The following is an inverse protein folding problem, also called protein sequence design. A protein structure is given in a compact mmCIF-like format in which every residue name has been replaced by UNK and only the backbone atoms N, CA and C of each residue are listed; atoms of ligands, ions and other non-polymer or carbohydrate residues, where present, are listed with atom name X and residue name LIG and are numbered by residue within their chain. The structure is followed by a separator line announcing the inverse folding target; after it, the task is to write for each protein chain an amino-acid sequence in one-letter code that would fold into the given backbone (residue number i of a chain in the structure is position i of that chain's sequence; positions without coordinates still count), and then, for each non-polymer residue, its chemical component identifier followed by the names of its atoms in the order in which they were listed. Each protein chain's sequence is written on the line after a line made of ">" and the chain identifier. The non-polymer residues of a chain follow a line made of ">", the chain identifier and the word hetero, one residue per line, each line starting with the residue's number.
data_IF_791702046824
#
_entry.id   IF_791702046824
#
_cell.length_a   1.000
_cell.length_b   1.000
_cell.length_c   1.000
_cell.angle_alpha   90.00
_cell.angle_beta   90.00
_cell.angle_gamma   90.00
#
_symmetry.space_group_name_H-M   'P 1'
#
loop_
_entity.id
_entity.type
_entity.pdbx_description
1 polymer ?
#
# COMPACT_ATOMS: atom_id res chain seq x y z
N UNK A 1 7.88 1.76 0.22
CA UNK A 1 6.39 2.69 -0.66
C UNK A 1 6.75 4.51 -0.67
N UNK A 2 6.60 4.92 -1.83
CA UNK A 2 6.77 5.66 -2.16
C UNK A 2 5.27 5.77 -2.73
N UNK A 3 4.82 6.75 -1.91
CA UNK A 3 3.02 7.11 -2.25
C UNK A 3 2.67 7.78 -3.54
N UNK A 4 3.30 9.20 -3.28
CA UNK A 4 2.77 10.65 -3.63
C UNK A 4 4.14 11.34 -4.17
N UNK A 5 4.50 11.88 -5.54
CA UNK A 5 5.42 12.31 -6.28
C UNK A 5 7.24 12.17 -5.53
N UNK A 6 7.08 10.62 -5.05
CA UNK A 6 8.47 10.00 -4.50
C UNK A 6 8.44 10.24 -3.65
N UNK A 7 7.16 10.70 -2.08
CA UNK A 7 7.31 10.71 -1.06
C UNK A 7 6.84 9.65 -0.37
N UNK A 8 7.34 9.88 1.01
CA UNK A 8 6.33 8.71 2.28
C UNK A 8 5.19 9.80 2.78
N UNK A 9 4.13 8.76 3.13
CA UNK A 9 3.10 9.39 3.97
C UNK A 9 3.41 10.18 4.91
N UNK A 10 4.17 9.69 5.54
CA UNK A 10 4.53 9.98 6.54
C UNK A 10 5.22 11.47 6.84
N UNK A 11 6.20 11.26 6.06
CA UNK A 11 6.36 13.06 6.10
C UNK A 11 5.25 13.89 5.29
N UNK A 12 4.56 13.41 4.22
CA UNK A 12 3.75 14.06 3.21
C UNK A 12 2.52 15.19 4.14
N UNK A 13 1.92 13.67 4.95
CA UNK A 13 0.82 13.53 6.03
C UNK A 13 1.14 13.25 7.15
N UNK A 14 2.25 14.19 8.14
CA UNK A 14 2.67 13.82 9.21
C UNK A 14 1.51 13.50 10.07
N UNK A 15 0.51 14.85 10.48
CA UNK A 15 -0.31 14.76 11.15
C UNK A 15 -1.49 13.99 11.52
N UNK A 16 -1.54 13.28 10.21
CA UNK A 16 -2.92 12.27 9.32
C UNK A 16 -2.31 11.23 10.11
N UNK A 17 -0.54 11.12 9.54
CA UNK A 17 0.12 9.84 9.85
C UNK A 17 -0.14 9.55 11.70
N UNK A 18 0.05 10.69 12.67
CA UNK A 18 -0.30 10.39 13.95
C UNK A 18 -1.47 9.90 14.06
N UNK A 19 -2.28 10.25 13.55
CA UNK A 19 -3.64 9.72 14.12
C UNK A 19 -4.15 8.49 13.54
N UNK A 20 -3.28 7.71 12.64
CA UNK A 20 -3.50 6.51 12.01
C UNK A 20 -2.94 5.70 13.01
N UNK A 21 -4.11 4.40 13.56
CA UNK A 21 -3.85 3.09 14.60
C UNK A 21 -3.38 1.76 13.69
N UNK A 22 -3.64 2.15 12.20
CA UNK A 22 -3.16 1.52 11.40
C UNK A 22 -1.50 1.47 10.44
N UNK A 23 -0.77 1.67 11.08
CA UNK A 23 0.63 2.59 10.36
C UNK A 23 0.67 1.29 9.41
N UNK A 24 0.64 0.07 8.95
CA UNK A 24 1.36 -0.74 8.11
C UNK A 24 -0.42 -1.21 7.09
N UNK A 25 -1.15 -0.34 7.11
CA UNK A 25 -2.37 -0.40 6.58
C UNK A 25 -2.20 -0.23 5.04
N UNK A 26 -2.30 -1.09 4.04
CA UNK A 26 -2.26 -0.73 2.73
C UNK A 26 -3.13 0.02 2.25
N UNK A 27 -2.76 0.82 1.22
CA UNK A 27 -4.18 1.43 -0.01
C UNK A 27 -4.87 0.97 0.31
N UNK A 28 -4.83 -0.01 -0.28
CA UNK A 28 -6.34 -1.20 -0.78
C UNK A 28 -7.22 -1.14 0.25
N UNK A 29 -6.86 -1.31 1.62
CA UNK A 29 -7.56 -1.88 3.00
C UNK A 29 -7.95 -0.21 3.77
N UNK A 30 -7.39 0.73 2.61
CA UNK A 30 -7.86 2.26 3.67
C UNK A 30 -9.11 2.66 2.41
N UNK A 31 -9.29 2.10 1.09
CA UNK A 31 -9.80 2.65 0.30
C UNK A 31 -11.40 1.30 0.04
N UNK A 32 -11.15 0.28 0.50
CA UNK A 32 -12.53 -0.45 0.90
C UNK A 32 -13.07 -0.57 1.83
N UNK A 33 -13.02 0.69 2.76
CA UNK A 33 -13.87 1.05 3.85
C UNK A 33 -14.53 2.29 3.68
N UNK A 34 -14.96 2.76 4.01
CA UNK A 34 -16.45 3.94 3.89
C UNK A 34 -15.27 4.87 3.64
N UNK A 35 -14.63 5.56 4.44
CA UNK A 35 -14.04 6.93 4.37
C UNK A 35 -12.74 6.54 5.02
N UNK A 36 -11.33 7.27 4.59
CA UNK A 36 -10.52 6.73 4.98
C UNK A 36 -9.71 7.42 6.35
N UNK A 37 -10.48 7.71 6.69
CA UNK A 37 -10.58 8.63 8.64
C UNK A 37 -10.84 7.23 9.57
N UNK A 38 -11.51 6.08 8.91
CA UNK A 38 -12.31 5.04 9.91
C UNK A 38 -11.13 4.81 10.40
N UNK A 39 -9.90 4.69 10.04
CA UNK A 39 -9.15 3.94 11.23
C UNK A 39 -8.32 4.95 11.83
N UNK A 40 -8.41 6.01 12.20
CA UNK A 40 -7.86 7.10 12.95
C UNK A 40 -8.35 7.11 14.47
N UNK A 41 -7.18 7.46 15.23
CA UNK A 41 -8.11 7.37 16.78
C UNK A 41 -8.75 8.39 16.85
N UNK A 42 -8.87 9.32 16.51
CA UNK A 42 -10.07 10.58 16.86
C UNK A 42 -10.45 11.11 15.02
N UNK A 43 -11.33 12.02 15.05
CA UNK A 43 -11.78 12.83 14.12
C UNK A 43 -10.86 13.56 13.67
N UNK A 44 -10.79 13.59 12.77
CA UNK A 44 -9.36 15.34 11.81
C UNK A 44 -10.01 16.40 12.60
N UNK A 45 -9.57 17.15 13.03
CA UNK A 45 -9.59 18.68 13.41
C UNK A 45 -9.51 19.54 12.34
N UNK A 46 -10.21 20.82 12.20
CA UNK A 46 -10.11 22.05 11.24
C UNK A 46 -8.52 22.75 10.92
N UNK A 47 -8.53 23.29 10.35
CA UNK A 47 -6.94 23.94 10.42
C UNK A 47 -5.75 22.60 9.36
N UNK A 48 -4.48 22.82 9.82
CA UNK A 48 -3.72 22.11 9.35
C UNK A 48 -4.11 20.33 9.16
N UNK A 49 -4.81 20.01 10.38
CA UNK A 49 -4.97 18.50 9.76
C UNK A 49 -5.96 18.65 8.80
N UNK A 50 -7.18 19.38 8.71
CA UNK A 50 -8.24 18.72 7.86
C UNK A 50 -7.67 19.57 6.26
N UNK A 51 -6.65 20.97 6.28
CA UNK A 51 -5.99 20.91 4.80
C UNK A 51 -5.20 19.55 4.15
N UNK A 52 -4.74 18.94 5.50
CA UNK A 52 -3.75 17.98 4.92
C UNK A 52 -4.87 16.38 4.41
N UNK A 53 -6.22 16.57 4.93
CA UNK A 53 -6.84 14.96 5.08
C UNK A 53 -7.14 15.69 3.54
N UNK A 54 -7.80 16.72 3.20
CA UNK A 54 -8.64 17.36 2.00
C UNK A 54 -7.80 16.98 1.05
N UNK A 55 -6.53 17.33 1.10
CA UNK A 55 -5.09 16.97 0.21
C UNK A 55 -5.02 15.53 -0.13
N UNK A 56 -5.39 14.64 1.13
CA UNK A 56 -5.41 13.15 0.82
C UNK A 56 -6.46 12.71 -0.02
N UNK A 57 -7.66 13.27 0.02
CA UNK A 57 -8.65 13.04 -0.60
C UNK A 57 -8.97 12.84 -2.03
N UNK A 58 -8.67 14.26 -2.40
CA UNK A 58 -7.81 14.30 -3.79
C UNK A 58 -7.30 13.46 -4.44
N UNK A 59 -6.31 13.19 -3.86
CA UNK A 59 -5.11 11.80 -4.46
C UNK A 59 -5.73 10.91 -4.29
N UNK A 60 -6.56 10.66 -3.45
CA UNK A 60 -7.26 9.08 -3.48
C UNK A 60 -8.66 8.94 -4.17
N UNK A 61 -9.19 10.30 -4.73
CA UNK A 61 -10.23 10.76 -5.63
C UNK A 61 -9.54 10.22 -7.25
N UNK A 62 -8.15 10.53 -6.91
CA UNK A 62 -7.84 9.73 -8.73
C UNK A 62 -7.10 8.88 -8.69
N UNK A 63 -6.59 8.24 -7.46
CA UNK A 63 -6.60 6.65 -7.79
C UNK A 63 -7.25 5.46 -8.32
N UNK A 64 -7.45 5.09 -9.08
CA UNK A 64 -7.70 4.04 -9.79
C UNK A 64 -7.01 2.60 -9.22
N UNK A 65 -7.88 1.90 -8.53
CA UNK A 65 -7.11 0.66 -8.61
C UNK A 65 -7.43 -0.51 -8.87
N UNK A 66 -6.60 -0.38 -9.86
CA UNK A 66 -7.00 -1.51 -11.74
C UNK A 66 -6.38 -2.66 -10.54
N UNK A 67 -7.32 -3.70 -10.31
CA UNK A 67 -7.19 -5.40 -10.36
C UNK A 67 -6.23 -5.63 -11.02
N UNK A 68 -4.45 -5.82 -10.93
CA UNK A 68 -3.67 -6.23 -11.74
C UNK A 68 -3.57 -7.54 -11.72
N UNK A 69 -4.43 -8.44 -11.88
CA UNK A 69 -4.59 -9.80 -12.37
C UNK A 69 -3.27 -10.71 -12.73
N UNK A 70 -2.12 -10.09 -13.50
CA UNK A 70 -1.21 -10.17 -14.23
C UNK A 70 0.44 -10.05 -13.14
N UNK A 71 0.33 -9.62 -11.91
CA UNK A 71 1.31 -9.82 -11.13
C UNK A 71 1.52 -11.23 -10.50
N UNK A 72 2.15 -12.26 -11.74
CA UNK A 72 2.14 -13.71 -11.37
C UNK A 72 3.18 -13.81 -10.09
N UNK A 73 2.44 -14.32 -9.08
CA UNK A 73 3.01 -14.51 -8.09
C UNK A 73 3.53 -15.72 -8.09
N UNK A 74 4.90 -15.84 -8.32
CA UNK A 74 6.04 -16.97 -8.73
C UNK A 74 5.79 -17.96 -6.77
N UNK A 75 4.79 -18.75 -6.45
CA UNK A 75 4.82 -19.46 -5.19
C UNK A 75 5.78 -20.94 -5.47
N UNK A 76 6.94 -20.32 -5.92
CA UNK A 76 7.71 -21.62 -6.27
C UNK A 76 7.98 -22.07 -4.58
N UNK A 77 8.15 -21.40 -3.84
CA UNK A 77 8.43 -22.14 -1.98
C UNK A 77 8.20 -21.15 -1.23
N UNK A 78 7.18 -21.54 -0.21
CA UNK A 78 6.81 -20.75 0.88
C UNK A 78 7.85 -19.63 1.97
N UNK A 79 8.71 -20.09 1.40
CA UNK A 79 9.98 -19.13 2.26
C UNK A 79 10.70 -18.23 1.70
N UNK A 80 10.09 -17.30 0.67
CA UNK A 80 10.72 -15.74 0.36
C UNK A 80 11.84 -15.52 -0.63
N UNK A 81 12.96 -16.65 -0.12
CA UNK A 81 13.78 -16.61 -0.84
C UNK A 81 14.36 -17.31 -2.04
N UNK A 82 14.37 -16.58 -3.38
CA UNK A 82 14.74 -16.85 -4.99
C UNK A 82 16.20 -16.89 -5.02
N UNK A 83 16.96 -18.29 -5.24
CA UNK A 83 18.02 -18.57 -5.88
C UNK A 83 17.89 -18.90 -7.42
N UNK A 84 18.90 -18.35 -8.19
CA UNK A 84 18.36 -18.95 -9.93
C UNK A 84 18.71 -20.66 -9.82
N UNK A 85 19.61 -21.00 -9.29
CA UNK A 85 19.99 -22.47 -8.73
C UNK A 85 18.78 -23.42 -8.55
N UNK A 86 17.38 -22.55 -7.56
CA UNK A 86 16.20 -23.12 -7.38
C UNK A 86 15.57 -23.29 -8.79
N UNK A 87 15.42 -22.24 -9.73
CA UNK A 87 14.90 -21.85 -10.84
C UNK A 87 15.36 -22.77 -11.94
N UNK A 88 16.44 -22.93 -12.01
CA UNK A 88 17.60 -23.82 -13.03
C UNK A 88 17.07 -25.32 -12.64
N UNK A 89 16.99 -25.74 -11.12
CA UNK A 89 16.64 -27.30 -11.45
C UNK A 89 15.20 -27.47 -11.84
N UNK A 90 14.36 -26.68 -11.26
CA UNK A 90 12.72 -26.98 -11.67
C UNK A 90 12.59 -27.31 -13.47
N UNK A 91 13.95 -26.51 -13.98
CA UNK A 91 13.47 -25.80 -15.75
C UNK A 91 13.62 -27.42 -15.83
N UNK A 92 15.10 -28.03 -15.05
CA UNK A 92 15.82 -29.00 -15.83
C UNK A 92 15.18 -30.39 -15.20
N UNK A 93 14.20 -30.76 -14.05
CA UNK A 93 13.70 -31.75 -13.62
C UNK A 93 12.30 -31.55 -14.60
N UNK A 94 11.85 -30.52 -15.67
CA UNK A 94 10.99 -30.65 -16.29
C UNK A 94 10.94 -31.05 -18.09
N UNK A 95 12.04 -31.16 -18.38
CA UNK A 95 12.91 -31.70 -19.34
C UNK A 95 12.89 -32.98 -19.57
N UNK A 96 12.34 -34.09 -18.72
CA UNK A 96 12.86 -35.54 -19.15
C UNK A 96 11.30 -35.67 -18.71
#
# INVERSE_FOLDING_TARGET
>A
DKWYAGGVIKELFSRLYALELHKHATVRMKLMVPSVDNSFRRRVRSGAEESQFNSLLEIVQVINLVSCEERYFWSLESEGGYSLASIRKLIDEKRF
#
